data_IF_762324211768
#
_entry.id   IF_762324211768
#
_cell.length_a   1.000
_cell.length_b   1.000
_cell.length_c   1.000
_cell.angle_alpha   90.00
_cell.angle_beta   90.00
_cell.angle_gamma   90.00
#
_symmetry.space_group_name_H-M   'P 1'
#
loop_
_entity.id
_entity.type
_entity.pdbx_description
1 polymer ?
#
# COMPACT_ATOMS: atom_id res chain seq x y z
N UNK A 1 11.14 1.84 3.30
CA UNK A 1 12.44 2.73 4.85
C UNK A 1 11.60 3.66 5.61
N UNK A 2 11.34 3.37 6.82
CA UNK A 2 11.54 4.70 7.46
C UNK A 2 11.63 5.06 7.90
N UNK A 3 12.65 6.33 7.62
CA UNK A 3 13.89 7.12 7.88
C UNK A 3 13.13 7.44 9.60
N UNK A 4 14.19 6.75 10.94
CA UNK A 4 14.51 7.04 11.90
C UNK A 4 14.26 7.92 12.50
N UNK A 5 13.31 8.48 13.62
CA UNK A 5 13.59 9.90 14.41
C UNK A 5 14.84 10.17 14.48
N UNK A 6 15.72 9.53 14.63
CA UNK A 6 16.91 10.28 15.09
C UNK A 6 17.82 10.51 14.15
N UNK A 7 17.52 10.42 12.50
CA UNK A 7 17.58 11.19 11.50
C UNK A 7 17.41 12.65 11.49
N UNK A 8 15.75 12.88 11.94
CA UNK A 8 15.52 14.39 12.24
C UNK A 8 15.68 15.53 12.97
N UNK A 9 16.59 14.35 14.16
CA UNK A 9 16.83 15.13 15.26
C UNK A 9 18.17 15.23 15.32
N UNK A 10 18.67 14.56 14.66
CA UNK A 10 20.38 14.93 14.22
C UNK A 10 20.82 15.62 12.69
N UNK A 11 19.91 15.75 11.89
CA UNK A 11 19.82 16.69 10.65
C UNK A 11 19.63 18.38 11.71
N UNK A 12 18.34 18.77 12.37
CA UNK A 12 17.72 19.70 13.25
C UNK A 12 19.35 19.98 14.47
N UNK A 13 20.13 18.83 14.86
CA UNK A 13 21.29 19.28 15.59
C UNK A 13 22.54 19.73 14.91
N UNK A 14 22.42 19.48 13.66
CA UNK A 14 23.38 19.88 12.63
C UNK A 14 23.11 21.09 12.27
N UNK A 15 21.97 21.60 11.93
CA UNK A 15 21.93 23.05 11.66
C UNK A 15 22.10 23.66 12.83
N UNK A 16 22.05 23.69 13.73
CA UNK A 16 21.91 24.12 15.30
C UNK A 16 23.32 24.33 15.38
N UNK A 17 24.72 22.99 15.38
CA UNK A 17 25.92 23.14 15.29
C UNK A 17 26.61 24.13 14.26
N UNK A 18 26.01 23.93 13.07
CA UNK A 18 26.55 24.88 12.14
C UNK A 18 26.35 26.29 12.38
N UNK A 19 25.33 26.95 12.63
CA UNK A 19 24.80 27.86 13.09
C UNK A 19 25.53 28.20 14.34
N UNK A 20 26.16 27.48 15.42
CA UNK A 20 26.69 28.36 16.46
C UNK A 20 28.41 28.34 16.58
N UNK A 21 28.99 27.38 15.38
CA UNK A 21 30.38 27.29 14.78
C UNK A 21 30.46 28.97 14.36
N UNK A 22 29.81 29.54 13.27
CA UNK A 22 29.58 30.51 12.70
C UNK A 22 29.41 31.66 13.73
N UNK A 23 28.44 31.59 14.83
CA UNK A 23 27.96 32.37 15.68
C UNK A 23 28.76 33.11 16.60
N UNK A 24 29.43 32.11 17.34
CA UNK A 24 30.73 31.91 18.67
C UNK A 24 31.33 33.09 18.35
N UNK A 25 32.19 33.37 16.91
CA UNK A 25 33.01 33.82 17.15
C UNK A 25 32.90 35.50 16.39
N UNK A 26 31.41 35.58 16.39
CA UNK A 26 30.60 37.51 15.69
C UNK A 26 29.84 37.66 17.12
N UNK A 27 28.89 37.20 18.02
CA UNK A 27 28.39 37.31 18.91
C UNK A 27 28.46 36.91 19.97
N UNK A 28 27.85 37.50 21.70
CA UNK A 28 27.77 37.41 22.53
C UNK A 28 26.82 35.69 22.71
N UNK A 29 27.33 35.14 23.67
CA UNK A 29 26.98 33.69 24.28
C UNK A 29 25.60 33.41 23.59
N UNK A 30 25.06 34.32 24.70
CA UNK A 30 23.17 34.32 24.69
C UNK A 30 22.34 34.93 23.19
N UNK A 31 22.89 35.53 22.31
CA UNK A 31 22.56 35.77 21.23
C UNK A 31 23.05 34.57 20.60
N UNK A 32 24.16 33.70 20.56
CA UNK A 32 24.63 32.51 19.59
C UNK A 32 23.64 31.21 20.10
N UNK A 33 23.04 31.21 21.36
CA UNK A 33 22.34 30.41 21.86
C UNK A 33 20.90 30.48 21.13
N UNK A 34 20.33 31.61 21.19
CA UNK A 34 19.05 31.60 20.73
C UNK A 34 19.14 31.82 19.11
N UNK A 35 20.00 32.05 18.15
CA UNK A 35 20.20 32.46 16.99
C UNK A 35 20.33 30.15 16.58
N UNK A 36 21.09 30.11 17.21
CA UNK A 36 21.21 28.12 17.38
C UNK A 36 20.14 27.22 17.75
N UNK A 37 19.00 27.91 18.56
CA UNK A 37 17.66 27.48 18.56
C UNK A 37 16.75 27.51 17.84
N UNK A 38 17.17 28.91 16.86
CA UNK A 38 15.74 28.95 15.77
C UNK A 38 16.52 28.32 14.29
N UNK A 39 17.82 27.89 14.42
CA UNK A 39 18.49 26.81 13.58
C UNK A 39 18.29 25.52 13.31
N UNK A 40 17.80 24.84 14.94
CA UNK A 40 17.74 24.08 15.00
C UNK A 40 16.06 23.41 14.41
N UNK A 41 15.40 24.42 15.42
CA UNK A 41 14.03 24.41 14.63
C UNK A 41 13.40 24.52 13.06
N UNK A 42 14.30 25.62 12.93
CA UNK A 42 14.17 25.85 11.08
C UNK A 42 14.98 24.03 10.46
N UNK A 43 15.90 23.74 10.89
CA UNK A 43 16.48 22.46 10.07
C UNK A 43 15.58 21.10 10.80
N UNK A 44 14.83 21.15 11.54
CA UNK A 44 13.87 20.20 12.31
C UNK A 44 12.97 20.30 11.46
N UNK A 45 12.12 21.35 10.96
CA UNK A 45 11.09 21.32 10.10
C UNK A 45 10.99 20.87 9.03
N UNK A 46 12.80 21.50 8.46
CA UNK A 46 13.42 20.90 6.27
C UNK A 46 13.18 19.37 6.76
N UNK A 47 13.99 19.46 8.26
CA UNK A 47 13.66 17.70 7.91
C UNK A 47 12.58 16.97 7.74
N UNK A 48 11.62 17.35 8.67
CA UNK A 48 10.32 16.94 8.49
C UNK A 48 9.48 16.78 7.43
N UNK A 49 10.09 17.92 6.63
CA UNK A 49 9.03 18.40 4.82
C UNK A 49 9.93 17.22 4.19
N UNK A 50 11.53 17.14 4.54
CA UNK A 50 12.26 15.68 3.52
C UNK A 50 11.89 14.84 3.72
N UNK A 51 11.19 14.74 4.86
CA UNK A 51 10.91 12.80 5.59
C UNK A 51 9.56 12.62 4.65
N UNK A 52 8.66 13.91 4.71
CA UNK A 52 7.50 13.45 4.26
C UNK A 52 7.40 13.30 2.22
N UNK A 53 8.30 13.98 2.15
CA UNK A 53 8.31 14.09 0.73
C UNK A 53 9.77 12.64 -0.09
N UNK A 54 10.76 12.11 0.91
CA UNK A 54 11.11 11.12 0.70
C UNK A 54 10.12 9.72 1.10
N UNK A 55 9.15 9.88 1.75
CA UNK A 55 8.03 8.82 2.35
C UNK A 55 7.36 8.83 0.91
N UNK A 56 6.75 9.61 0.48
CA UNK A 56 6.04 9.64 -0.55
C UNK A 56 7.04 8.94 -1.79
N UNK A 57 7.98 9.30 -2.26
CA UNK A 57 9.05 9.15 -3.17
C UNK A 57 9.57 7.29 -3.54
N UNK A 58 9.87 7.19 -1.83
CA UNK A 58 10.30 5.91 -1.96
C UNK A 58 9.32 4.80 -1.16
N UNK A 59 8.03 5.44 -1.60
CA UNK A 59 6.69 4.72 -1.09
C UNK A 59 7.23 3.14 -2.09
N UNK A 60 7.55 2.11 -1.51
CA UNK A 60 7.31 0.65 -2.28
C UNK A 60 6.19 0.12 -2.78
N UNK A 61 6.02 -0.12 -4.49
CA UNK A 61 4.89 -1.21 -4.97
C UNK A 61 4.39 -1.92 -3.66
N UNK A 62 3.12 -1.74 -3.82
CA UNK A 62 2.54 -3.11 -3.09
C UNK A 62 3.11 -4.39 -2.97
N UNK A 63 4.09 -4.53 -2.37
CA UNK A 63 4.70 -6.27 -2.60
C UNK A 63 3.44 -6.78 -1.78
N UNK A 64 2.45 -7.96 -2.23
CA UNK A 64 2.00 -8.35 -0.94
C UNK A 64 2.30 -8.78 0.16
N UNK A 65 1.65 -8.41 0.85
CA UNK A 65 2.27 -8.41 2.38
C UNK A 65 2.99 -9.59 2.57
N UNK A 66 3.82 -10.50 2.65
CA UNK A 66 4.44 -11.10 3.68
C UNK A 66 3.76 -10.93 5.06
N UNK A 67 2.71 -11.55 5.21
CA UNK A 67 2.13 -11.61 6.36
C UNK A 67 2.71 -12.44 7.20
N UNK A 68 3.35 -11.20 8.14
CA UNK A 68 4.05 -11.88 9.48
C UNK A 68 3.95 -13.68 9.68
N UNK A 69 5.08 -14.35 9.64
CA UNK A 69 4.95 -15.79 9.49
C UNK A 69 3.96 -16.00 11.01
N UNK A 70 4.14 -15.35 12.01
CA UNK A 70 2.99 -15.52 13.09
C UNK A 70 2.05 -15.14 13.11
N UNK A 71 0.80 -14.89 11.93
CA UNK A 71 -0.23 -14.74 11.69
C UNK A 71 -0.86 -16.06 10.65
N UNK A 72 0.10 -16.87 10.03
CA UNK A 72 -0.29 -17.96 9.27
C UNK A 72 -0.35 -19.09 9.64
N UNK A 73 -1.44 -19.24 9.71
CA UNK A 73 -1.86 -20.85 10.51
C UNK A 73 -2.69 -20.37 11.98
N UNK A 74 -3.09 -19.25 12.55
CA UNK A 74 -3.90 -18.72 13.38
C UNK A 74 -5.43 -18.65 13.09
N UNK A 75 -6.09 -18.54 12.09
CA UNK A 75 -6.86 -18.65 11.34
C UNK A 75 -7.55 -20.18 11.19
N UNK A 76 -7.83 -21.27 12.24
CA UNK A 76 -8.56 -22.53 12.35
C UNK A 76 -10.24 -22.38 11.96
N UNK A 77 -10.85 -22.19 11.22
CA UNK A 77 -11.81 -22.17 11.38
C UNK A 77 -12.63 -23.95 11.64
N UNK A 78 -13.10 -24.12 12.68
CA UNK A 78 -13.27 -25.61 12.89
C UNK A 78 -14.99 -25.84 12.86
N UNK A 79 -15.19 -24.67 12.54
CA UNK A 79 -16.68 -25.18 12.02
C UNK A 79 -17.13 -25.53 10.94
N UNK A 80 -16.99 -27.01 10.46
CA UNK A 80 -17.21 -27.62 9.44
C UNK A 80 -18.90 -27.35 9.43
N UNK A 81 -19.45 -26.58 8.78
CA UNK A 81 -20.97 -26.76 8.08
C UNK A 81 -21.84 -28.49 8.18
N UNK A 82 -22.61 -28.55 8.87
CA UNK A 82 -23.02 -29.92 9.02
C UNK A 82 -23.97 -30.51 8.16
N UNK A 83 -23.38 -30.88 7.03
CA UNK A 83 -24.10 -31.60 5.97
C UNK A 83 -24.17 -33.22 6.07
N UNK A 84 -24.61 -33.05 7.60
CA UNK A 84 -25.03 -34.53 7.43
C UNK A 84 -25.99 -35.09 6.97
N UNK A 85 -27.03 -34.27 6.70
CA UNK A 85 -28.27 -34.87 5.83
C UNK A 85 -27.82 -35.12 4.18
N UNK A 86 -26.76 -34.49 3.86
CA UNK A 86 -26.53 -34.15 2.64
C UNK A 86 -25.52 -35.77 2.31
N UNK A 87 -24.90 -36.07 3.27
CA UNK A 87 -23.92 -37.10 3.22
C UNK A 87 -24.92 -38.79 3.71
N UNK A 88 -25.97 -38.76 4.58
CA UNK A 88 -26.72 -39.47 4.74
C UNK A 88 -27.89 -39.61 3.21
N UNK A 89 -27.78 -38.90 2.45
CA UNK A 89 -28.63 -39.08 1.26
C UNK A 89 -27.40 -39.94 0.19
N UNK A 90 -26.71 -39.45 0.01
CA UNK A 90 -25.51 -39.72 -0.86
C UNK A 90 -25.36 -41.70 -0.09
N UNK A 91 -25.24 -41.50 0.85
CA UNK A 91 -25.27 -42.96 1.43
C UNK A 91 -26.24 -44.25 1.18
N UNK A 92 -27.57 -43.03 1.22
CA UNK A 92 -28.20 -43.65 0.29
C UNK A 92 -28.54 -44.03 -0.80
N UNK A 93 -28.54 -43.23 -1.85
CA UNK A 93 -28.51 -43.03 -3.04
C UNK A 93 -27.28 -44.58 -3.87
N UNK A 94 -25.92 -44.78 -2.51
CA UNK A 94 -25.31 -45.86 -2.55
C UNK A 94 -25.73 -47.20 -2.85
N UNK A 95 -26.28 -47.30 -1.58
CA UNK A 95 -27.53 -48.48 -1.26
C UNK A 95 -28.37 -48.98 -1.92
N UNK A 96 -28.89 -47.59 -2.47
CA UNK A 96 -30.14 -48.07 -3.18
C UNK A 96 -29.81 -48.63 -4.67
N UNK A 97 -28.34 -48.76 -5.15
CA UNK A 97 -27.97 -48.73 -6.41
C UNK A 97 -28.64 -48.31 -7.83
N UNK A 98 -28.68 -47.41 -7.86
CA UNK A 98 -29.30 -46.21 -8.63
C UNK A 98 -28.05 -45.46 -9.13
N UNK A 99 -27.32 -46.20 -10.42
CA UNK A 99 -25.88 -45.88 -10.95
C UNK A 99 -26.56 -44.67 -12.00
N UNK A 100 -26.74 -43.36 -11.52
CA UNK A 100 -26.95 -42.28 -12.54
C UNK A 100 -25.71 -42.37 -13.85
N UNK A 101 -25.74 -42.29 -15.19
CA UNK A 101 -24.65 -42.26 -16.21
C UNK A 101 -23.94 -41.25 -15.90
N UNK A 102 -22.85 -41.28 -16.18
CA UNK A 102 -21.98 -40.50 -16.00
C UNK A 102 -21.65 -39.74 -17.46
N UNK A 103 -22.35 -38.44 -16.92
CA UNK A 103 -22.15 -37.59 -18.58
C UNK A 103 -20.61 -37.37 -18.74
N UNK A 104 -19.88 -37.82 -19.85
CA UNK A 104 -18.68 -37.50 -20.30
C UNK A 104 -18.29 -36.12 -20.37
N UNK A 105 -17.22 -35.89 -20.46
CA UNK A 105 -16.51 -34.33 -20.15
C UNK A 105 -16.70 -33.94 -21.84
N UNK A 106 -17.41 -32.83 -21.88
CA UNK A 106 -17.87 -31.83 -23.27
C UNK A 106 -17.24 -30.68 -23.11
N UNK A 107 -16.05 -30.50 -23.67
CA UNK A 107 -15.10 -29.48 -23.49
C UNK A 107 -16.11 -28.14 -24.21
N UNK A 108 -16.02 -27.22 -22.95
CA UNK A 108 -16.34 -25.66 -23.83
C UNK A 108 -15.42 -25.24 -24.42
N UNK A 109 -15.97 -24.45 -25.92
CA UNK A 109 -15.30 -23.71 -26.93
C UNK A 109 -15.47 -22.68 -26.47
N UNK A 110 -14.40 -21.42 -25.92
CA UNK A 110 -14.08 -20.42 -26.07
C UNK A 110 -14.63 -19.34 -26.50
N UNK A 111 -15.37 -18.13 -26.54
CA UNK A 111 -15.58 -17.10 -27.66
C UNK A 111 -14.56 -16.50 -27.67
N UNK A 112 -13.03 -16.43 -28.81
CA UNK A 112 -12.95 -15.50 -29.03
C UNK A 112 -13.01 -13.65 -29.20
N UNK A 113 -12.45 -13.20 -28.33
CA UNK A 113 -12.61 -11.41 -27.87
C UNK A 113 -11.75 -11.33 -29.09
N UNK A 114 -12.20 -10.31 -30.00
CA UNK A 114 -11.28 -10.07 -31.43
C UNK A 114 -11.47 -8.03 -30.47
N UNK A 115 -10.06 -7.60 -30.29
CA UNK A 115 -9.71 -6.33 -30.08
C UNK A 115 -10.16 -5.29 -30.88
N UNK A 116 -11.09 -4.58 -30.33
CA UNK A 116 -11.66 -3.34 -31.83
C UNK A 116 -10.59 -2.01 -31.59
N UNK A 117 -9.44 -2.23 -32.67
CA UNK A 117 -8.77 -1.54 -33.07
C UNK A 117 -8.61 -0.04 -33.64
N UNK A 118 -9.84 0.24 -33.40
CA UNK A 118 -10.20 1.52 -33.41
C UNK A 118 -11.67 2.34 -32.85
N UNK A 119 -11.18 3.03 -31.47
CA UNK A 119 -11.45 3.56 -30.59
C UNK A 119 -11.40 4.95 -31.14
N UNK A 120 -12.62 5.51 -31.62
CA UNK A 120 -13.06 6.88 -32.22
C UNK A 120 -12.22 7.94 -31.58
N UNK A 121 -11.43 8.72 -31.76
CA UNK A 121 -10.71 9.63 -31.14
C UNK A 121 -11.67 10.96 -30.89
N UNK A 122 -13.24 11.26 -31.82
CA UNK A 122 -14.13 12.52 -31.73
C UNK A 122 -14.46 12.47 -30.20
N UNK A 123 -14.93 11.11 -30.19
CA UNK A 123 -16.06 11.29 -28.55
C UNK A 123 -14.98 11.58 -27.60
N UNK A 124 -14.24 11.70 -27.53
CA UNK A 124 -12.79 11.95 -26.15
C UNK A 124 -12.53 13.24 -26.37
N UNK A 125 -12.35 13.79 -27.30
CA UNK A 125 -12.33 15.40 -27.82
C UNK A 125 -13.63 16.16 -26.98
N UNK A 126 -14.85 15.60 -27.62
CA UNK A 126 -15.85 16.24 -27.25
C UNK A 126 -16.31 16.32 -25.68
N UNK A 127 -15.99 14.98 -24.88
CA UNK A 127 -16.07 14.66 -23.30
C UNK A 127 -15.05 15.87 -22.62
N UNK A 128 -13.95 16.03 -22.95
CA UNK A 128 -12.90 17.22 -22.35
C UNK A 128 -13.29 18.11 -22.58
N UNK A 129 -14.13 18.86 -23.62
CA UNK A 129 -14.85 20.29 -24.21
C UNK A 129 -16.01 20.59 -23.07
N UNK A 130 -16.97 19.59 -23.02
CA UNK A 130 -17.99 19.39 -22.28
C UNK A 130 -17.50 19.29 -20.55
N UNK A 131 -16.16 19.12 -20.23
CA UNK A 131 -16.29 18.74 -18.99
C UNK A 131 -15.50 19.97 -18.40
N UNK A 132 -15.23 20.93 -19.21
CA UNK A 132 -14.54 22.69 -19.10
C UNK A 132 -15.27 23.37 -19.08
N UNK A 133 -16.90 23.03 -19.48
CA UNK A 133 -18.02 24.13 -19.19
C UNK A 133 -18.33 23.75 -18.20
N UNK A 134 -18.32 23.50 -17.52
CA UNK A 134 -18.95 22.94 -15.69
C UNK A 134 -18.15 23.88 -14.99
#
# INVERSE_FOLDING_TARGET
>A
MALSWRFVLGFGGFGALLTFLFSIGSNPPGTTIIRSFYAFAAFLALALVLRIVLSVLLRPAALPQEESEEARGAHLDLATPSDDAELTDLMKGQWSGEQAPVAGFQPLQPARFVSIDNANDERMVQAVRQMKDE
#
